data_IF_676687215142
#
_entry.id   IF_676687215142
#
_cell.length_a   1.000
_cell.length_b   1.000
_cell.length_c   1.000
_cell.angle_alpha   90.00
_cell.angle_beta   90.00
_cell.angle_gamma   90.00
#
_symmetry.space_group_name_H-M   'P 1'
#
loop_
_entity.id
_entity.type
_entity.pdbx_description
1 polymer ?
#
# COMPACT_ATOMS: atom_id res chain seq x y z
N UNK A 1 -6.03 -18.00 3.65
CA UNK A 1 -4.82 -17.30 2.84
C UNK A 1 -4.74 -15.99 4.13
N UNK A 2 -3.27 -15.82 4.27
CA UNK A 2 -2.99 -14.66 4.81
C UNK A 2 -3.41 -13.44 4.20
N UNK A 3 -3.53 -12.22 4.16
CA UNK A 3 -3.55 -10.90 3.95
C UNK A 3 -1.96 -10.14 3.68
N UNK A 4 -1.24 -10.57 4.59
CA UNK A 4 0.12 -10.28 4.54
C UNK A 4 1.29 -11.22 5.50
N UNK A 5 2.07 -11.80 5.35
CA UNK A 5 3.48 -12.27 5.58
C UNK A 5 4.55 -11.37 5.69
N UNK A 6 4.89 -11.25 7.58
CA UNK A 6 5.98 -10.64 7.67
C UNK A 6 7.02 -10.89 7.47
N UNK A 7 8.36 -10.28 7.12
CA UNK A 7 9.88 -10.61 7.44
C UNK A 7 10.38 -9.58 8.20
N UNK A 8 11.51 -10.04 9.07
CA UNK A 8 12.26 -9.59 9.98
C UNK A 8 13.45 -8.45 9.23
N UNK A 9 13.68 -7.48 9.19
CA UNK A 9 15.12 -7.18 8.71
C UNK A 9 16.04 -6.54 9.59
N UNK A 10 17.14 -7.47 10.10
CA UNK A 10 17.88 -7.13 11.15
C UNK A 10 19.57 -6.62 10.56
N UNK A 11 19.79 -5.38 10.60
CA UNK A 11 20.46 -4.41 9.82
C UNK A 11 20.80 -4.70 8.34
N UNK A 12 20.89 -5.48 7.30
CA UNK A 12 21.31 -5.92 6.10
C UNK A 12 20.46 -7.31 5.78
N UNK A 13 20.37 -7.57 6.82
CA UNK A 13 19.39 -9.37 7.14
C UNK A 13 18.53 -9.37 7.05
N UNK A 14 18.03 -10.14 5.79
CA UNK A 14 16.41 -10.85 6.26
C UNK A 14 16.54 -11.99 7.06
N UNK A 15 15.02 -12.19 7.44
CA UNK A 15 15.06 -13.15 9.25
C UNK A 15 13.92 -13.43 8.94
N UNK A 16 13.21 -14.73 9.16
CA UNK A 16 12.08 -15.01 9.58
C UNK A 16 10.91 -15.03 7.90
N UNK A 17 11.55 -15.33 6.69
CA UNK A 17 11.06 -14.87 5.58
C UNK A 17 9.71 -16.59 5.37
N UNK A 18 9.00 -16.00 5.01
CA UNK A 18 7.92 -17.17 4.65
C UNK A 18 8.29 -17.63 3.95
N UNK A 19 8.36 -19.54 4.36
CA UNK A 19 8.97 -20.71 3.54
C UNK A 19 7.91 -21.13 2.13
N UNK A 20 7.21 -20.55 2.47
CA UNK A 20 6.12 -20.94 0.70
C UNK A 20 6.36 -19.85 0.05
N UNK A 21 7.55 -19.07 -0.01
CA UNK A 21 8.06 -17.67 -0.93
C UNK A 21 9.11 -17.96 -2.07
N UNK A 22 8.80 -18.36 -3.16
CA UNK A 22 9.97 -18.94 -4.07
C UNK A 22 10.14 -17.29 -4.85
N UNK A 23 11.50 -17.67 -5.40
CA UNK A 23 11.60 -16.47 -6.67
C UNK A 23 12.60 -15.39 -5.80
N UNK A 24 13.16 -14.54 -6.57
CA UNK A 24 13.74 -13.32 -6.29
C UNK A 24 13.14 -12.31 -5.18
N UNK A 25 13.99 -12.17 -4.37
CA UNK A 25 13.12 -11.19 -3.18
C UNK A 25 15.02 -9.93 -3.18
N UNK A 26 14.39 -8.58 -3.46
CA UNK A 26 15.16 -7.53 -3.75
C UNK A 26 15.12 -6.27 -2.80
N UNK A 27 15.37 -6.24 -1.60
CA UNK A 27 15.29 -5.23 -0.89
C UNK A 27 16.33 -4.21 -1.45
N UNK A 28 15.15 -2.67 -1.72
CA UNK A 28 15.90 -1.48 -2.51
C UNK A 28 15.75 -0.29 -0.99
N UNK A 29 16.43 0.27 -0.38
CA UNK A 29 16.61 1.35 0.63
C UNK A 29 17.02 2.79 0.32
N UNK A 30 16.64 3.48 -0.13
CA UNK A 30 16.42 4.95 0.07
C UNK A 30 17.18 5.58 1.03
N UNK A 31 18.17 6.35 0.46
CA UNK A 31 18.88 7.96 1.33
C UNK A 31 17.56 8.11 2.00
N UNK A 32 17.91 9.23 2.77
CA UNK A 32 16.94 10.39 3.49
C UNK A 32 16.82 11.33 2.67
N UNK A 33 16.10 11.85 2.40
CA UNK A 33 15.53 13.13 1.62
C UNK A 33 16.30 14.38 1.73
N UNK A 34 17.12 15.41 0.36
CA UNK A 34 17.53 16.57 1.31
C UNK A 34 17.65 17.13 2.81
N UNK A 35 16.53 17.01 3.30
CA UNK A 35 15.93 17.70 4.65
C UNK A 35 16.96 16.42 5.62
N UNK A 36 17.23 15.25 5.32
CA UNK A 36 17.45 14.35 6.50
C UNK A 36 16.80 13.27 7.14
N UNK A 37 15.22 13.61 6.51
CA UNK A 37 14.02 12.83 7.15
C UNK A 37 14.36 11.71 6.03
N UNK A 38 13.72 10.22 6.41
CA UNK A 38 12.84 9.27 6.00
C UNK A 38 12.18 9.74 4.34
N UNK A 39 12.87 9.20 3.43
CA UNK A 39 11.42 9.44 2.34
C UNK A 39 10.15 8.82 2.91
N UNK A 40 8.87 9.97 3.24
CA UNK A 40 8.72 10.10 3.86
C UNK A 40 7.80 9.17 4.30
N UNK A 41 7.79 8.60 5.68
CA UNK A 41 7.33 7.26 6.50
C UNK A 41 5.95 7.30 5.91
N UNK A 42 5.46 6.52 4.67
CA UNK A 42 4.23 5.71 4.41
C UNK A 42 3.64 5.03 5.48
N UNK A 43 2.32 5.75 5.34
CA UNK A 43 1.63 4.42 6.49
C UNK A 43 0.82 3.96 5.86
N UNK A 44 1.09 1.97 5.54
CA UNK A 44 0.23 1.15 4.33
C UNK A 44 -0.66 0.56 5.83
N UNK A 45 -2.07 0.26 4.51
CA UNK A 45 -2.41 -0.70 5.18
C UNK A 45 -3.21 -2.22 4.18
N UNK A 46 -2.87 -3.10 4.28
CA UNK A 46 -3.88 -3.90 3.11
C UNK A 46 -4.83 -4.66 3.49
N UNK A 47 -5.88 -4.58 2.26
CA UNK A 47 -7.26 -5.47 2.72
C UNK A 47 -7.12 -6.48 1.22
N UNK A 48 -7.80 -7.19 1.25
CA UNK A 48 -8.73 -7.92 0.04
C UNK A 48 -9.57 -7.11 -0.92
N UNK A 49 -10.07 -7.25 -2.15
CA UNK A 49 -10.90 -6.90 -2.80
C UNK A 49 -11.81 -7.92 -2.14
N UNK A 50 -13.27 -7.42 -2.34
CA UNK A 50 -14.37 -8.24 -2.33
C UNK A 50 -15.06 -7.82 -3.16
N UNK A 51 -16.02 -9.32 -3.61
CA UNK A 51 -16.55 -9.35 -5.39
C UNK A 51 -17.99 -8.09 -5.11
N UNK A 52 -18.19 -7.48 -6.00
CA UNK A 52 -19.51 -6.58 -5.97
C UNK A 52 -19.00 -5.44 -5.00
N UNK A 53 -18.18 -5.32 -4.05
CA UNK A 53 -17.90 -3.93 -3.32
C UNK A 53 -17.26 -3.16 -3.71
N UNK A 54 -17.17 -1.96 -3.74
CA UNK A 54 -16.48 -0.90 -4.76
C UNK A 54 -16.20 -0.13 -3.98
N UNK A 55 -16.78 0.34 -2.82
CA UNK A 55 -16.24 1.34 -1.75
C UNK A 55 -15.62 0.64 -0.33
N UNK A 56 -14.47 1.49 0.09
CA UNK A 56 -13.24 0.71 0.65
C UNK A 56 -13.46 1.93 1.71
N UNK A 57 -13.56 1.84 3.59
CA UNK A 57 -13.61 2.81 4.07
C UNK A 57 -12.04 3.08 4.82
N UNK A 58 -11.49 4.29 4.58
CA UNK A 58 -9.79 4.31 4.57
C UNK A 58 -9.76 5.80 5.05
N UNK A 59 -9.22 6.03 6.17
CA UNK A 59 -9.05 7.73 6.58
C UNK A 59 -7.47 8.05 6.41
N UNK A 60 -7.28 8.99 5.26
CA UNK A 60 -6.62 9.60 4.57
C UNK A 60 -6.82 11.12 4.23
N UNK A 61 -5.80 12.09 3.39
CA UNK A 61 -6.17 12.82 2.96
C UNK A 61 -5.78 12.78 1.28
N UNK A 62 -6.75 13.51 0.66
CA UNK A 62 -6.76 13.29 -0.69
C UNK A 62 -5.12 13.08 -1.14
N UNK A 63 -4.67 14.34 -1.12
CA UNK A 63 -3.52 14.47 -2.13
C UNK A 63 -2.40 13.85 -1.44
N UNK A 64 -2.59 13.00 -0.47
CA UNK A 64 -1.64 12.16 0.37
C UNK A 64 -1.81 10.41 0.32
N UNK A 65 -2.99 10.35 -0.61
CA UNK A 65 -3.08 8.88 -0.86
C UNK A 65 -2.78 8.40 -1.89
N UNK A 66 -2.44 7.04 -2.07
CA UNK A 66 -2.05 5.99 -3.38
C UNK A 66 -2.83 4.60 -2.99
N UNK A 67 -3.13 3.70 -3.90
CA UNK A 67 -3.32 2.66 -3.99
C UNK A 67 -2.96 1.77 -5.05
N UNK A 68 -2.45 0.39 -4.33
CA UNK A 68 -1.63 -0.01 -5.05
C UNK A 68 -2.46 -1.79 -5.12
N UNK A 69 -3.01 -2.25 -6.35
CA UNK A 69 -3.77 -3.65 -6.31
C UNK A 69 -2.36 -4.33 -7.12
N UNK A 70 -1.89 -5.76 -6.44
CA UNK A 70 -1.35 -6.63 -6.35
C UNK A 70 0.35 -5.55 -6.35
N UNK A 71 0.36 -4.96 -6.34
CA UNK A 71 2.00 -3.92 -6.50
C UNK A 71 1.91 -2.72 -7.59
N UNK A 72 0.89 -3.19 -8.31
CA UNK A 72 0.25 -2.24 -9.52
C UNK A 72 -0.43 -1.03 -9.06
N UNK A 73 0.18 0.02 -8.97
CA UNK A 73 -0.12 1.28 -8.98
C UNK A 73 -1.62 1.83 -9.57
N UNK A 74 -2.72 2.32 -9.04
CA UNK A 74 -3.93 2.44 -9.63
C UNK A 74 -3.76 3.82 -9.60
N UNK A 75 -4.72 4.75 -10.72
CA UNK A 75 -4.87 5.78 -11.33
C UNK A 75 -6.06 6.80 -10.53
N UNK A 76 -5.98 7.71 -9.47
CA UNK A 76 -7.37 8.30 -9.20
C UNK A 76 -7.65 8.55 -10.73
N UNK A 77 -9.27 9.16 -10.42
CA UNK A 77 -10.07 9.31 -11.34
C UNK A 77 -10.25 8.12 -12.54
N UNK A 78 -9.39 7.09 -12.91
CA UNK A 78 -9.48 5.76 -13.95
C UNK A 78 -9.86 4.70 -12.98
N UNK A 79 -9.36 4.12 -12.20
CA UNK A 79 -9.13 2.97 -11.24
C UNK A 79 -9.76 2.97 -10.14
N UNK A 80 -9.70 4.27 -9.72
CA UNK A 80 -10.78 4.63 -8.48
C UNK A 80 -10.78 5.92 -8.21
N UNK A 81 -11.82 6.62 -7.71
CA UNK A 81 -12.18 7.95 -7.14
C UNK A 81 -11.90 7.82 -5.07
N UNK A 82 -11.45 9.12 -5.00
CA UNK A 82 -11.51 9.27 -3.34
C UNK A 82 -13.06 10.31 -3.06
N UNK A 83 -13.33 9.98 -1.60
CA UNK A 83 -14.31 10.74 -0.73
C UNK A 83 -14.03 10.60 0.61
N UNK A 84 -14.66 12.06 0.98
CA UNK A 84 -13.39 11.72 2.93
C UNK A 84 -14.39 10.23 3.77
N UNK A 85 -12.94 10.07 4.05
CA UNK A 85 -12.95 8.74 4.85
C UNK A 85 -13.65 7.60 4.29
N UNK A 86 -13.32 7.47 2.59
CA UNK A 86 -13.70 6.43 2.02
C UNK A 86 -13.05 6.46 0.18
N UNK A 87 -12.59 5.41 -0.28
CA UNK A 87 -12.41 5.30 -1.76
C UNK A 87 -13.08 4.61 -2.49
N UNK A 88 -13.65 4.59 -3.75
CA UNK A 88 -14.32 3.91 -4.44
C UNK A 88 -13.55 2.96 -5.65
N UNK A 89 -13.61 2.25 -5.93
CA UNK A 89 -12.68 0.96 -6.63
C UNK A 89 -13.86 1.40 -8.00
N UNK A 90 -13.23 1.21 -9.46
CA UNK A 90 -13.62 1.95 -10.80
C UNK A 90 -12.73 0.64 -11.56
N UNK A 91 -13.13 -0.71 -11.76
CA UNK A 91 -14.69 -1.00 -11.89
C UNK A 91 -14.55 -1.56 -10.64
N UNK A 92 -16.10 -1.81 -9.93
CA UNK A 92 -16.19 -2.58 -9.32
C UNK A 92 -15.88 -4.09 -9.31
N UNK A 93 -14.55 -4.86 -8.02
CA UNK A 93 -14.26 -5.85 -7.85
C UNK A 93 -15.04 -6.80 -8.47
N UNK A 94 -14.24 -7.78 -9.03
CA UNK A 94 -15.35 -8.88 -9.55
C UNK A 94 -14.62 -10.52 -8.33
N UNK A 95 -13.40 -10.15 -7.79
CA UNK A 95 -12.58 -11.37 -7.27
C UNK A 95 -12.46 -11.24 -5.67
N UNK A 96 -11.96 -11.47 -4.73
CA UNK A 96 -11.59 -11.70 -2.96
C UNK A 96 -10.34 -12.04 -3.32
N UNK A 97 -9.20 -11.84 -4.32
CA UNK A 97 -7.72 -11.78 -4.32
C UNK A 97 -6.79 -10.96 -4.71
N UNK A 98 -7.35 -9.57 -4.89
CA UNK A 98 -6.53 -8.83 -5.38
C UNK A 98 -6.02 -8.09 -3.85
N UNK A 99 -4.68 -8.10 -3.59
CA UNK A 99 -4.50 -7.45 -2.18
C UNK A 99 -4.47 -6.06 -2.61
N UNK A 100 -5.13 -4.98 -2.31
CA UNK A 100 -5.17 -3.75 -1.78
C UNK A 100 -4.27 -3.09 -1.15
N UNK A 101 -2.77 -2.37 -1.47
CA UNK A 101 -2.26 -1.56 -0.11
C UNK A 101 -2.44 -0.23 -0.11
N UNK A 102 -2.66 0.08 0.66
CA UNK A 102 -3.44 1.74 0.95
C UNK A 102 -2.67 2.14 1.49
N UNK A 103 -2.09 3.32 1.04
CA UNK A 103 -1.05 3.89 1.64
C UNK A 103 -0.69 5.43 1.43
N UNK A 104 -0.78 6.11 2.35
CA UNK A 104 -0.82 7.68 3.09
C UNK A 104 0.93 8.06 3.17
N UNK A 105 1.01 9.23 2.72
CA UNK A 105 1.98 10.30 3.07
C UNK A 105 1.71 11.16 3.86
N UNK A 106 2.85 11.58 4.65
CA UNK A 106 3.01 12.85 5.39
C UNK A 106 2.79 14.10 4.59
N UNK A 107 2.05 15.12 4.16
CA UNK A 107 1.79 16.31 3.66
C UNK A 107 3.36 16.98 3.71
N UNK A 108 4.26 18.00 3.35
CA UNK A 108 4.49 19.02 3.33
C UNK A 108 4.52 19.73 4.23
N UNK A 109 5.56 20.13 5.55
CA UNK A 109 5.56 20.73 6.53
C UNK A 109 4.41 19.68 8.15
N UNK A 110 4.37 18.66 8.14
CA UNK A 110 4.09 17.88 8.89
C UNK A 110 5.19 17.83 9.43
N UNK A 111 5.55 17.98 10.65
CA UNK A 111 6.77 17.35 11.59
C UNK A 111 6.12 16.45 13.02
#
# INVERSE_FOLDING_TARGET
IVNDQDYDLVGNTVNNFPSTATGNFTIIQFSPNNQGVPNGSPASTSTFTVSGTPNYIFSYTPNYFEIYGNGCYYDQGTDFTTASGLYTLVPTPTNNTTVLVQQTFNGAGVA
#
